data_IF_420039632235
#
_entry.id   IF_420039632235
#
_cell.length_a   1.000
_cell.length_b   1.000
_cell.length_c   1.000
_cell.angle_alpha   90.00
_cell.angle_beta   90.00
_cell.angle_gamma   90.00
#
_symmetry.space_group_name_H-M   'P 1'
#
loop_
_entity.id
_entity.type
_entity.pdbx_description
1 polymer ?
2 water ?
#
# COMPACT_ATOMS: atom_id res chain seq x y z
N UNK A 1 18.37 -10.19 28.78
CA UNK A 1 18.75 -11.00 29.97
C UNK A 1 20.26 -11.20 30.03
N UNK A 2 20.81 -11.24 31.23
CA UNK A 2 22.24 -11.41 31.44
C UNK A 2 22.74 -12.77 30.99
N UNK A 3 24.06 -12.90 30.91
CA UNK A 3 24.70 -14.14 30.47
C UNK A 3 26.22 -13.96 30.47
N UNK A 4 26.94 -15.07 30.56
CA UNK A 4 28.41 -15.03 30.54
C UNK A 4 28.91 -15.46 29.17
N UNK A 5 29.70 -14.60 28.54
CA UNK A 5 30.23 -14.89 27.22
C UNK A 5 31.39 -15.88 27.25
N UNK A 6 31.48 -16.68 26.19
CA UNK A 6 32.52 -17.69 26.06
C UNK A 6 33.73 -17.13 25.34
N UNK A 7 34.87 -17.80 25.48
CA UNK A 7 36.11 -17.38 24.85
C UNK A 7 35.97 -17.31 23.34
N UNK A 8 35.34 -18.33 22.76
CA UNK A 8 35.15 -18.40 21.32
C UNK A 8 34.27 -17.23 20.84
N UNK A 9 33.40 -16.75 21.72
CA UNK A 9 32.52 -15.64 21.40
C UNK A 9 33.30 -14.32 21.51
N UNK A 10 33.93 -14.12 22.66
CA UNK A 10 34.72 -12.91 22.89
C UNK A 10 35.76 -12.80 21.79
N UNK A 11 36.17 -13.95 21.26
CA UNK A 11 37.16 -14.01 20.20
C UNK A 11 36.59 -13.39 18.91
N UNK A 12 35.48 -13.96 18.43
CA UNK A 12 34.84 -13.48 17.21
C UNK A 12 34.34 -12.04 17.36
N UNK A 13 34.01 -11.65 18.58
CA UNK A 13 33.54 -10.30 18.84
C UNK A 13 34.72 -9.35 18.70
N UNK A 14 35.85 -9.69 19.33
CA UNK A 14 37.05 -8.86 19.23
C UNK A 14 37.45 -8.80 17.76
N UNK A 15 37.15 -9.88 17.05
CA UNK A 15 37.47 -9.99 15.63
C UNK A 15 36.73 -8.93 14.82
N UNK A 16 35.42 -8.85 15.01
CA UNK A 16 34.57 -7.90 14.28
C UNK A 16 34.83 -6.44 14.62
N UNK A 17 35.09 -6.15 15.90
CA UNK A 17 35.34 -4.78 16.34
C UNK A 17 36.76 -4.38 15.97
N UNK A 18 37.69 -5.31 16.15
CA UNK A 18 39.09 -5.05 15.84
C UNK A 18 39.34 -4.49 14.44
N UNK A 19 40.57 -4.06 14.20
CA UNK A 19 40.97 -3.47 12.93
C UNK A 19 40.70 -4.38 11.72
N UNK A 20 40.54 -3.76 10.55
CA UNK A 20 40.27 -4.48 9.32
C UNK A 20 39.60 -3.52 8.36
N UNK A 21 39.31 -3.92 7.11
CA UNK A 21 38.65 -3.01 6.17
C UNK A 21 37.28 -2.57 6.66
N UNK A 22 36.94 -1.31 6.35
CA UNK A 22 35.69 -0.72 6.78
C UNK A 22 34.48 -1.22 6.03
N UNK A 23 34.64 -1.49 4.74
CA UNK A 23 33.53 -1.96 3.92
C UNK A 23 33.27 -3.45 3.94
N UNK A 24 34.05 -4.19 4.73
CA UNK A 24 33.84 -5.63 4.79
C UNK A 24 32.47 -5.98 5.37
N UNK A 25 31.58 -6.50 4.53
CA UNK A 25 30.24 -6.90 4.94
C UNK A 25 30.37 -8.11 5.86
N UNK A 26 29.96 -7.95 7.11
CA UNK A 26 30.05 -9.03 8.09
C UNK A 26 28.75 -9.80 8.33
N UNK A 27 27.61 -9.20 8.00
CA UNK A 27 26.32 -9.87 8.19
C UNK A 27 25.30 -9.26 7.24
N UNK A 28 24.47 -10.11 6.63
CA UNK A 28 23.48 -9.63 5.67
C UNK A 28 22.11 -10.27 5.84
N UNK A 29 21.07 -9.43 5.88
CA UNK A 29 19.69 -9.87 6.04
C UNK A 29 18.75 -8.67 6.06
N UNK A 30 17.46 -8.92 5.87
CA UNK A 30 16.44 -7.88 5.88
C UNK A 30 16.76 -6.73 4.92
N UNK A 31 17.53 -7.03 3.87
CA UNK A 31 17.93 -6.02 2.89
C UNK A 31 18.94 -5.04 3.49
N UNK A 32 19.56 -5.44 4.59
CA UNK A 32 20.57 -4.61 5.27
C UNK A 32 21.93 -5.30 5.17
N UNK A 33 22.99 -4.51 5.11
CA UNK A 33 24.32 -5.09 5.05
C UNK A 33 25.24 -4.43 6.06
N UNK A 34 25.40 -5.10 7.18
CA UNK A 34 26.23 -4.63 8.28
C UNK A 34 27.71 -4.74 7.93
N UNK A 35 28.38 -3.59 7.79
CA UNK A 35 29.80 -3.59 7.46
C UNK A 35 30.58 -3.52 8.76
N UNK A 36 31.89 -3.72 8.71
CA UNK A 36 32.69 -3.64 9.92
C UNK A 36 32.56 -2.23 10.49
N UNK A 37 32.40 -1.25 9.60
CA UNK A 37 32.24 0.12 10.02
C UNK A 37 30.98 0.29 10.84
N UNK A 38 29.90 -0.39 10.45
CA UNK A 38 28.63 -0.31 11.17
C UNK A 38 28.70 -1.00 12.52
N UNK A 39 29.27 -2.20 12.53
CA UNK A 39 29.35 -2.96 13.77
C UNK A 39 30.24 -2.28 14.80
N UNK A 40 31.15 -1.44 14.34
CA UNK A 40 32.05 -0.73 15.25
C UNK A 40 31.34 0.36 16.04
N UNK A 41 30.09 0.67 15.67
CA UNK A 41 29.35 1.68 16.43
C UNK A 41 28.92 1.04 17.74
N UNK A 42 29.11 -0.28 17.83
CA UNK A 42 28.78 -1.02 19.03
C UNK A 42 29.92 -0.99 20.06
N UNK A 43 31.10 -0.58 19.62
CA UNK A 43 32.22 -0.48 20.55
C UNK A 43 31.79 0.48 21.65
N UNK A 44 32.23 0.22 22.87
CA UNK A 44 31.85 1.09 23.99
C UNK A 44 32.11 2.56 23.69
N UNK A 45 31.20 3.41 24.19
CA UNK A 45 31.30 4.87 24.02
C UNK A 45 31.04 5.36 22.60
N UNK A 46 30.57 4.47 21.74
CA UNK A 46 30.26 4.84 20.36
C UNK A 46 28.73 4.90 20.20
N UNK A 47 28.25 5.77 19.31
CA UNK A 47 26.81 5.91 19.07
C UNK A 47 26.39 4.90 18.01
N UNK A 48 25.36 4.10 18.27
CA UNK A 48 24.93 3.14 17.27
C UNK A 48 24.38 3.89 16.07
N UNK A 49 24.53 3.33 14.87
CA UNK A 49 24.00 3.98 13.69
C UNK A 49 22.68 3.31 13.26
N UNK A 50 22.05 3.82 12.21
CA UNK A 50 20.78 3.27 11.74
C UNK A 50 20.81 1.79 11.39
N UNK A 51 21.82 1.37 10.63
CA UNK A 51 21.93 -0.03 10.23
C UNK A 51 21.86 -0.98 11.42
N UNK A 52 22.71 -0.75 12.42
CA UNK A 52 22.71 -1.60 13.61
C UNK A 52 21.34 -1.66 14.27
N UNK A 53 20.71 -0.51 14.48
CA UNK A 53 19.41 -0.48 15.13
C UNK A 53 18.32 -1.18 14.30
N UNK A 54 18.23 -0.86 13.02
CA UNK A 54 17.24 -1.50 12.17
C UNK A 54 17.46 -3.01 12.15
N UNK A 55 18.72 -3.42 12.03
CA UNK A 55 19.07 -4.83 11.98
C UNK A 55 18.59 -5.54 13.26
N UNK A 56 18.92 -4.95 14.40
CA UNK A 56 18.52 -5.53 15.69
C UNK A 56 17.00 -5.56 15.82
N UNK A 57 16.33 -4.51 15.37
CA UNK A 57 14.87 -4.45 15.45
C UNK A 57 14.26 -5.62 14.67
N UNK A 58 14.77 -5.88 13.47
CA UNK A 58 14.28 -6.99 12.66
C UNK A 58 14.54 -8.34 13.32
N UNK A 59 15.62 -8.45 14.09
CA UNK A 59 15.94 -9.69 14.79
C UNK A 59 14.92 -9.94 15.91
N UNK A 60 14.37 -8.87 16.47
CA UNK A 60 13.39 -9.03 17.53
C UNK A 60 12.11 -9.63 16.95
N UNK A 61 11.80 -9.25 15.73
CA UNK A 61 10.60 -9.75 15.06
C UNK A 61 10.69 -11.28 14.90
N UNK A 62 11.83 -11.76 14.40
CA UNK A 62 12.03 -13.19 14.18
C UNK A 62 12.09 -13.95 15.51
N UNK A 63 12.80 -13.39 16.48
CA UNK A 63 12.90 -14.00 17.79
C UNK A 63 11.50 -14.20 18.37
N UNK A 64 10.65 -13.18 18.23
CA UNK A 64 9.30 -13.29 18.76
C UNK A 64 8.49 -14.40 18.10
N UNK A 65 8.56 -14.49 16.77
CA UNK A 65 7.83 -15.54 16.05
C UNK A 65 8.25 -16.93 16.52
N UNK A 66 9.54 -17.21 16.43
CA UNK A 66 10.09 -18.51 16.81
C UNK A 66 9.87 -18.87 18.28
N UNK A 67 9.84 -17.89 19.17
CA UNK A 67 9.68 -18.16 20.59
C UNK A 67 8.25 -18.04 21.14
N UNK A 68 7.27 -17.84 20.27
CA UNK A 68 5.89 -17.70 20.71
C UNK A 68 5.60 -16.41 21.45
N UNK A 69 6.23 -15.32 21.03
CA UNK A 69 6.00 -14.02 21.65
C UNK A 69 5.00 -13.21 20.79
N UNK A 70 4.47 -12.09 21.33
CA UNK A 70 3.52 -11.26 20.58
C UNK A 70 3.94 -10.93 19.15
N UNK A 71 2.99 -10.92 18.23
CA UNK A 71 3.27 -10.58 16.84
C UNK A 71 3.85 -9.17 16.86
N UNK A 72 5.05 -9.02 16.31
CA UNK A 72 5.77 -7.75 16.34
C UNK A 72 6.01 -7.07 15.00
N UNK A 73 5.75 -5.77 14.94
CA UNK A 73 6.03 -5.02 13.73
C UNK A 73 6.98 -3.90 14.15
N UNK A 74 8.07 -3.76 13.43
CA UNK A 74 9.07 -2.76 13.72
C UNK A 74 9.19 -1.80 12.55
N UNK A 75 9.00 -0.51 12.80
CA UNK A 75 9.14 0.48 11.72
C UNK A 75 10.60 0.85 11.57
N UNK A 76 11.00 1.18 10.35
CA UNK A 76 12.38 1.59 10.09
C UNK A 76 12.71 2.86 10.89
N UNK A 77 13.99 3.05 11.20
CA UNK A 77 14.43 4.23 11.94
C UNK A 77 14.18 5.51 11.11
N UNK A 78 13.99 5.35 9.80
CA UNK A 78 13.77 6.50 8.93
C UNK A 78 12.30 6.89 8.81
N UNK A 79 11.42 6.00 9.25
CA UNK A 79 9.97 6.23 9.18
C UNK A 79 9.47 7.50 9.90
N UNK A 80 9.68 7.58 11.22
CA UNK A 80 9.17 8.74 11.97
C UNK A 80 9.55 10.09 11.39
N UNK A 81 10.84 10.31 11.07
CA UNK A 81 11.19 11.63 10.52
C UNK A 81 10.45 11.92 9.20
N UNK A 82 10.29 10.90 8.36
CA UNK A 82 9.60 11.07 7.09
C UNK A 82 8.14 11.48 7.36
N UNK A 83 7.52 10.82 8.34
CA UNK A 83 6.13 11.10 8.71
C UNK A 83 5.96 12.52 9.25
N UNK A 84 6.86 12.92 10.14
CA UNK A 84 6.82 14.23 10.78
C UNK A 84 6.95 15.39 9.79
N UNK A 85 7.74 15.21 8.75
CA UNK A 85 7.93 16.27 7.76
C UNK A 85 7.08 16.16 6.50
N UNK A 86 6.65 14.95 6.15
CA UNK A 86 5.86 14.78 4.94
C UNK A 86 4.41 14.38 5.12
N UNK A 87 4.01 14.07 6.35
CA UNK A 87 2.65 13.65 6.59
C UNK A 87 2.45 12.20 6.22
N UNK A 88 1.21 11.72 6.34
CA UNK A 88 0.87 10.34 6.02
C UNK A 88 1.22 9.94 4.59
N UNK A 89 0.89 10.80 3.62
CA UNK A 89 1.16 10.51 2.21
C UNK A 89 2.61 10.12 1.95
N UNK A 90 3.53 10.73 2.68
CA UNK A 90 4.95 10.46 2.51
C UNK A 90 5.37 9.07 2.98
N UNK A 91 4.56 8.43 3.82
CA UNK A 91 4.89 7.11 4.34
C UNK A 91 3.85 6.05 4.07
N UNK A 92 2.79 6.43 3.38
CA UNK A 92 1.69 5.52 3.04
C UNK A 92 2.15 4.14 2.56
N UNK A 93 3.25 4.09 1.82
CA UNK A 93 3.75 2.84 1.28
C UNK A 93 4.72 2.04 2.14
N UNK A 94 5.10 2.59 3.29
CA UNK A 94 6.05 1.90 4.17
C UNK A 94 5.46 0.69 4.86
N UNK A 95 4.17 0.45 4.68
CA UNK A 95 3.54 -0.72 5.28
C UNK A 95 2.94 -1.61 4.20
N UNK A 96 3.47 -1.49 2.98
CA UNK A 96 3.00 -2.30 1.86
C UNK A 96 3.15 -3.77 2.24
N UNK A 97 2.10 -4.55 1.99
CA UNK A 97 2.16 -5.97 2.29
C UNK A 97 1.93 -6.33 3.75
N UNK A 98 1.55 -5.36 4.57
CA UNK A 98 1.30 -5.64 5.97
C UNK A 98 0.10 -4.88 6.50
N UNK A 99 -0.64 -5.50 7.41
CA UNK A 99 -1.75 -4.83 8.05
C UNK A 99 -1.30 -4.66 9.49
N UNK A 100 -0.91 -3.45 9.83
CA UNK A 100 -0.47 -3.13 11.17
C UNK A 100 -1.41 -3.66 12.24
N UNK A 101 -2.70 -3.60 11.96
CA UNK A 101 -3.70 -3.99 12.95
C UNK A 101 -3.84 -5.48 13.23
N UNK A 102 -3.13 -6.31 12.48
CA UNK A 102 -3.18 -7.74 12.74
C UNK A 102 -2.00 -8.11 13.65
N UNK A 103 -1.14 -7.13 13.93
CA UNK A 103 0.00 -7.35 14.81
C UNK A 103 -0.45 -7.07 16.24
N UNK A 104 0.42 -7.31 17.21
CA UNK A 104 0.07 -7.04 18.59
C UNK A 104 0.90 -5.90 19.15
N UNK A 105 2.15 -5.81 18.71
CA UNK A 105 3.05 -4.77 19.19
C UNK A 105 3.80 -4.12 18.05
N UNK A 106 3.74 -2.80 18.00
CA UNK A 106 4.40 -2.02 16.99
C UNK A 106 5.46 -1.15 17.67
N UNK A 107 6.70 -1.23 17.19
CA UNK A 107 7.79 -0.44 17.74
C UNK A 107 8.17 0.64 16.74
N UNK A 108 8.32 1.87 17.23
CA UNK A 108 8.71 2.97 16.35
C UNK A 108 9.94 3.65 16.94
N UNK A 109 11.12 3.37 16.36
CA UNK A 109 12.34 4.00 16.88
C UNK A 109 12.25 5.51 16.63
N UNK A 110 12.67 6.30 17.60
CA UNK A 110 12.62 7.74 17.42
C UNK A 110 14.00 8.38 17.36
N UNK A 111 14.36 8.93 16.20
CA UNK A 111 15.66 9.58 16.07
C UNK A 111 15.42 11.09 15.96
N UNK A 112 15.90 11.83 16.95
CA UNK A 112 15.75 13.30 16.96
C UNK A 112 17.12 13.91 17.25
N UNK A 113 17.69 14.59 16.26
CA UNK A 113 19.01 15.17 16.42
C UNK A 113 19.95 13.99 16.70
N UNK A 114 20.74 14.05 17.76
CA UNK A 114 21.63 12.92 18.03
C UNK A 114 21.05 11.93 19.03
N UNK A 115 19.81 12.13 19.47
CA UNK A 115 19.21 11.26 20.47
C UNK A 115 18.26 10.16 19.94
N UNK A 116 18.31 9.00 20.58
CA UNK A 116 17.44 7.88 20.21
C UNK A 116 16.48 7.60 21.36
N UNK A 117 15.21 7.37 21.03
CA UNK A 117 14.19 7.05 22.02
C UNK A 117 13.21 6.06 21.40
N UNK A 118 12.22 5.61 22.15
CA UNK A 118 11.30 4.60 21.63
C UNK A 118 9.81 4.78 21.92
N UNK A 119 8.98 4.51 20.91
CA UNK A 119 7.54 4.56 21.08
C UNK A 119 6.99 3.13 20.89
N UNK A 120 6.21 2.66 21.85
CA UNK A 120 5.59 1.35 21.77
C UNK A 120 4.09 1.48 21.58
N UNK A 121 3.59 0.82 20.56
CA UNK A 121 2.16 0.83 20.29
C UNK A 121 1.66 -0.57 20.56
N UNK A 122 0.88 -0.70 21.63
CA UNK A 122 0.32 -1.98 22.03
C UNK A 122 -1.11 -2.04 21.55
N UNK A 123 -1.35 -2.76 20.46
CA UNK A 123 -2.69 -2.89 19.92
C UNK A 123 -3.60 -3.70 20.84
N UNK A 124 -3.01 -4.55 21.68
CA UNK A 124 -3.82 -5.36 22.59
C UNK A 124 -4.50 -4.50 23.65
N UNK A 125 -3.86 -3.40 24.01
CA UNK A 125 -4.37 -2.48 25.04
C UNK A 125 -4.80 -1.11 24.51
N UNK A 126 -4.57 -0.86 23.22
CA UNK A 126 -4.89 0.42 22.60
C UNK A 126 -4.16 1.49 23.40
N UNK A 127 -2.86 1.32 23.52
CA UNK A 127 -2.02 2.21 24.30
C UNK A 127 -0.71 2.50 23.57
N UNK A 128 -0.22 3.73 23.73
CA UNK A 128 1.06 4.13 23.15
C UNK A 128 1.95 4.57 24.30
N UNK A 129 3.13 3.96 24.42
CA UNK A 129 4.05 4.32 25.49
C UNK A 129 5.32 4.93 24.90
N UNK A 130 5.78 6.04 25.50
CA UNK A 130 7.00 6.69 25.04
C UNK A 130 8.10 6.37 26.05
N UNK A 131 9.16 5.71 25.59
CA UNK A 131 10.29 5.33 26.44
C UNK A 131 11.53 6.13 26.03
N UNK A 132 12.09 6.87 26.98
CA UNK A 132 13.26 7.71 26.73
C UNK A 132 14.26 7.54 27.87
N UNK A 133 15.50 7.19 27.55
CA UNK A 133 16.50 7.00 28.60
C UNK A 133 16.99 8.31 29.25
N UNK A 134 16.58 9.45 28.71
CA UNK A 134 16.94 10.76 29.27
C UNK A 134 15.72 11.42 29.95
N UNK A 135 14.75 10.61 30.35
CA UNK A 135 13.57 11.12 31.03
C UNK A 135 12.62 12.07 30.32
N UNK A 136 12.75 12.20 29.01
CA UNK A 136 11.89 13.10 28.26
C UNK A 136 10.48 12.57 28.07
N UNK A 137 9.53 13.48 27.91
CA UNK A 137 8.14 13.11 27.67
C UNK A 137 7.91 13.21 26.17
N UNK A 138 7.06 12.34 25.64
CA UNK A 138 6.79 12.36 24.21
C UNK A 138 5.32 12.46 23.88
N UNK A 139 4.63 13.43 24.47
CA UNK A 139 3.20 13.61 24.21
C UNK A 139 2.95 13.90 22.73
N UNK A 140 3.64 14.89 22.19
CA UNK A 140 3.47 15.27 20.80
C UNK A 140 3.78 14.11 19.85
N UNK A 141 4.85 13.40 20.14
CA UNK A 141 5.23 12.26 19.29
C UNK A 141 4.12 11.20 19.27
N UNK A 142 3.58 10.86 20.44
CA UNK A 142 2.51 9.86 20.49
C UNK A 142 1.27 10.35 19.76
N UNK A 143 1.01 11.65 19.88
CA UNK A 143 -0.12 12.30 19.25
C UNK A 143 0.02 12.18 17.73
N UNK A 144 1.23 12.46 17.24
CA UNK A 144 1.48 12.37 15.80
C UNK A 144 1.35 10.91 15.31
N UNK A 145 1.82 9.96 16.10
CA UNK A 145 1.72 8.56 15.71
C UNK A 145 0.28 8.04 15.79
N UNK A 146 -0.51 8.55 16.73
CA UNK A 146 -1.89 8.11 16.83
C UNK A 146 -2.66 8.58 15.60
N UNK A 147 -2.37 9.80 15.14
CA UNK A 147 -3.01 10.34 13.94
C UNK A 147 -2.57 9.50 12.73
N UNK A 148 -1.32 9.02 12.75
CA UNK A 148 -0.82 8.18 11.66
C UNK A 148 -1.65 6.88 11.61
N UNK A 149 -1.90 6.29 12.78
CA UNK A 149 -2.69 5.07 12.87
C UNK A 149 -4.07 5.27 12.28
N UNK A 150 -4.68 6.42 12.56
CA UNK A 150 -6.01 6.73 12.06
C UNK A 150 -5.98 6.81 10.53
N UNK A 151 -4.94 7.43 10.00
CA UNK A 151 -4.80 7.57 8.56
C UNK A 151 -4.55 6.22 7.89
N UNK A 152 -3.73 5.38 8.52
CA UNK A 152 -3.43 4.05 8.00
C UNK A 152 -4.71 3.22 8.01
N UNK A 153 -5.45 3.28 9.11
CA UNK A 153 -6.69 2.52 9.23
C UNK A 153 -7.74 2.98 8.22
N UNK A 154 -7.92 4.28 8.07
CA UNK A 154 -8.91 4.80 7.15
C UNK A 154 -8.51 4.51 5.69
N UNK A 155 -7.22 4.51 5.44
CA UNK A 155 -6.70 4.26 4.11
C UNK A 155 -6.73 2.78 3.74
N UNK A 156 -6.20 1.93 4.63
CA UNK A 156 -6.12 0.49 4.35
C UNK A 156 -7.32 -0.37 4.74
N UNK A 157 -8.14 0.05 5.71
CA UNK A 157 -9.30 -0.76 6.08
C UNK A 157 -10.61 -0.01 5.88
N UNK A 158 -10.52 1.24 5.47
CA UNK A 158 -11.69 2.11 5.30
C UNK A 158 -12.52 2.11 6.58
N UNK A 159 -11.85 2.23 7.72
CA UNK A 159 -12.52 2.26 9.01
C UNK A 159 -11.73 3.18 9.93
N UNK A 160 -12.43 3.94 10.77
CA UNK A 160 -11.78 4.85 11.69
C UNK A 160 -11.34 4.14 12.97
N UNK A 161 -10.30 4.64 13.60
CA UNK A 161 -9.86 4.06 14.87
C UNK A 161 -10.86 4.59 15.88
N UNK A 162 -11.11 3.84 16.94
CA UNK A 162 -12.01 4.36 17.96
C UNK A 162 -11.12 5.12 18.95
N UNK A 163 -10.83 6.37 18.62
CA UNK A 163 -9.96 7.23 19.44
C UNK A 163 -10.30 7.29 20.92
N UNK A 164 -11.58 7.21 21.26
CA UNK A 164 -12.01 7.28 22.66
C UNK A 164 -11.48 6.13 23.50
N UNK A 165 -11.07 5.04 22.87
CA UNK A 165 -10.55 3.90 23.62
C UNK A 165 -9.02 3.83 23.72
N UNK A 166 -8.35 4.74 23.03
CA UNK A 166 -6.90 4.78 23.04
C UNK A 166 -6.37 5.70 24.12
N UNK A 167 -5.23 5.31 24.68
CA UNK A 167 -4.58 6.09 25.72
C UNK A 167 -3.08 6.14 25.44
N UNK A 168 -2.40 7.16 25.96
CA UNK A 168 -0.95 7.23 25.77
C UNK A 168 -0.29 7.60 27.09
N UNK A 169 0.97 7.20 27.25
CA UNK A 169 1.69 7.46 28.49
C UNK A 169 3.21 7.57 28.31
N UNK A 170 3.80 8.57 28.98
CA UNK A 170 5.24 8.76 28.94
C UNK A 170 5.79 8.18 30.23
N UNK A 171 6.63 7.16 30.10
CA UNK A 171 7.23 6.52 31.26
C UNK A 171 8.13 7.52 31.98
N UNK A 172 7.89 7.69 33.29
CA UNK A 172 8.69 8.62 34.09
C UNK A 172 10.08 8.06 34.37
N UNK A 173 11.01 8.94 34.81
CA UNK A 173 12.39 8.54 35.11
C UNK A 173 12.51 7.39 36.11
N UNK A 174 11.47 7.17 36.91
CA UNK A 174 11.49 6.10 37.90
C UNK A 174 10.90 4.79 37.38
N UNK A 175 10.16 4.85 36.28
CA UNK A 175 9.54 3.67 35.71
C UNK A 175 10.47 2.83 34.83
N UNK A 176 11.52 3.46 34.32
CA UNK A 176 12.49 2.76 33.47
C UNK A 176 13.91 3.24 33.72
N UNK A 177 14.91 2.35 33.54
CA UNK A 177 16.30 2.72 33.76
C UNK A 177 16.75 3.86 32.82
N UNK A 178 17.53 4.80 33.37
CA UNK A 178 18.02 5.94 32.60
C UNK A 178 19.49 5.77 32.21
N UNK A 179 19.93 6.50 31.18
CA UNK A 179 21.33 6.41 30.78
C UNK A 179 22.12 7.41 31.63
N UNK A 180 23.38 7.08 31.91
CA UNK A 180 24.23 7.93 32.73
C UNK A 180 25.42 8.46 31.95
N UNK A 181 25.34 8.41 30.62
CA UNK A 181 26.41 8.91 29.78
C UNK A 181 25.81 9.50 28.52
N UNK A 182 26.65 9.88 27.57
CA UNK A 182 26.15 10.48 26.35
C UNK A 182 26.34 9.63 25.10
N UNK A 183 26.44 8.32 25.27
CA UNK A 183 26.63 7.46 24.11
C UNK A 183 25.75 6.22 24.01
N UNK A 184 25.03 5.90 25.09
CA UNK A 184 24.18 4.70 25.10
C UNK A 184 22.69 4.85 24.77
N UNK A 185 22.24 5.99 24.25
CA UNK A 185 20.83 6.16 23.96
C UNK A 185 20.30 5.14 22.96
N UNK A 186 21.13 4.79 21.97
CA UNK A 186 20.73 3.82 20.98
C UNK A 186 20.62 2.41 21.54
N UNK A 187 21.45 2.11 22.54
CA UNK A 187 21.43 0.79 23.17
C UNK A 187 20.20 0.69 24.07
N UNK A 188 19.86 1.77 24.78
CA UNK A 188 18.68 1.75 25.65
C UNK A 188 17.43 1.53 24.81
N UNK A 189 17.39 2.15 23.63
CA UNK A 189 16.26 2.00 22.74
C UNK A 189 16.11 0.53 22.31
N UNK A 190 17.24 -0.09 21.93
CA UNK A 190 17.24 -1.49 21.52
C UNK A 190 16.82 -2.41 22.66
N UNK A 191 17.33 -2.17 23.87
CA UNK A 191 17.00 -3.03 24.99
C UNK A 191 15.58 -2.77 25.52
N UNK A 192 15.09 -1.55 25.36
CA UNK A 192 13.73 -1.24 25.78
C UNK A 192 12.87 -2.12 24.86
N UNK A 193 13.13 -2.00 23.56
CA UNK A 193 12.41 -2.75 22.54
C UNK A 193 12.45 -4.26 22.79
N UNK A 194 13.63 -4.77 23.14
CA UNK A 194 13.78 -6.19 23.41
C UNK A 194 12.89 -6.67 24.56
N UNK A 195 13.00 -6.02 25.72
CA UNK A 195 12.20 -6.42 26.88
C UNK A 195 10.71 -6.18 26.69
N UNK A 196 10.35 -5.03 26.15
CA UNK A 196 8.96 -4.67 25.93
C UNK A 196 8.25 -5.64 25.00
N UNK A 197 8.92 -6.08 23.94
CA UNK A 197 8.30 -6.99 22.98
C UNK A 197 8.04 -8.39 23.54
N UNK A 198 8.55 -8.65 24.75
CA UNK A 198 8.36 -9.96 25.40
C UNK A 198 7.52 -9.77 26.66
N UNK A 199 6.92 -8.60 26.79
CA UNK A 199 6.09 -8.28 27.95
C UNK A 199 6.85 -8.53 29.25
N UNK A 200 8.16 -8.36 29.20
CA UNK A 200 9.02 -8.55 30.37
C UNK A 200 9.29 -7.19 31.03
N UNK A 201 9.11 -7.09 32.36
CA UNK A 201 9.38 -5.81 33.02
C UNK A 201 10.83 -5.40 32.76
N UNK A 202 11.05 -4.12 32.52
CA UNK A 202 12.40 -3.62 32.22
C UNK A 202 13.24 -3.46 33.49
N UNK A 203 14.01 -4.50 33.81
CA UNK A 203 14.83 -4.51 35.01
C UNK A 203 16.33 -4.31 34.80
N UNK A 204 16.76 -4.12 33.55
CA UNK A 204 18.17 -3.91 33.30
C UNK A 204 18.60 -2.50 33.72
N UNK A 205 19.91 -2.26 33.75
CA UNK A 205 20.42 -0.94 34.14
C UNK A 205 21.58 -0.53 33.26
N UNK A 206 22.05 0.71 33.47
CA UNK A 206 23.16 1.28 32.70
C UNK A 206 24.42 0.43 32.84
N UNK A 207 24.64 -0.10 34.04
CA UNK A 207 25.80 -0.93 34.35
C UNK A 207 25.94 -2.12 33.38
N UNK A 208 24.82 -2.68 32.95
CA UNK A 208 24.84 -3.83 32.05
C UNK A 208 25.01 -3.53 30.58
N UNK A 209 25.00 -2.25 30.21
CA UNK A 209 25.13 -1.88 28.80
C UNK A 209 26.39 -2.37 28.09
N UNK A 210 27.55 -2.35 28.77
CA UNK A 210 28.78 -2.80 28.10
C UNK A 210 28.67 -4.27 27.65
N UNK A 211 28.03 -5.09 28.48
CA UNK A 211 27.85 -6.49 28.13
C UNK A 211 26.85 -6.60 26.98
N UNK A 212 25.78 -5.80 27.03
CA UNK A 212 24.79 -5.81 25.96
C UNK A 212 25.40 -5.48 24.61
N UNK A 213 26.30 -4.49 24.59
CA UNK A 213 26.96 -4.10 23.36
C UNK A 213 27.74 -5.28 22.77
N UNK A 214 28.48 -5.99 23.61
CA UNK A 214 29.26 -7.14 23.13
C UNK A 214 28.32 -8.25 22.67
N UNK A 215 27.27 -8.49 23.44
CA UNK A 215 26.29 -9.52 23.12
C UNK A 215 25.65 -9.22 21.75
N UNK A 216 25.28 -7.96 21.53
CA UNK A 216 24.64 -7.58 20.27
C UNK A 216 25.51 -7.78 19.04
N UNK A 217 26.82 -7.61 19.16
CA UNK A 217 27.67 -7.82 17.97
C UNK A 217 27.62 -9.30 17.58
N UNK A 218 27.70 -10.19 18.57
CA UNK A 218 27.63 -11.63 18.31
C UNK A 218 26.26 -11.92 17.69
N UNK A 219 25.21 -11.42 18.34
CA UNK A 219 23.84 -11.62 17.86
C UNK A 219 23.65 -11.16 16.42
N UNK A 220 24.24 -10.03 16.07
CA UNK A 220 24.12 -9.51 14.73
C UNK A 220 24.95 -10.36 13.75
N UNK A 221 26.11 -10.80 14.19
CA UNK A 221 26.97 -11.62 13.34
C UNK A 221 26.27 -12.93 13.00
N UNK A 222 25.66 -13.55 14.00
CA UNK A 222 24.99 -14.83 13.80
C UNK A 222 23.50 -14.74 13.47
N UNK A 223 22.96 -13.52 13.44
CA UNK A 223 21.55 -13.31 13.16
C UNK A 223 20.68 -14.16 14.08
N UNK A 224 21.04 -14.16 15.36
CA UNK A 224 20.34 -14.91 16.39
C UNK A 224 20.52 -14.25 17.77
N UNK A 225 19.44 -14.14 18.53
CA UNK A 225 19.51 -13.52 19.85
C UNK A 225 19.70 -14.52 20.97
N UNK A 226 20.34 -14.07 22.05
CA UNK A 226 20.59 -14.91 23.21
C UNK A 226 19.55 -14.68 24.31
N UNK B 4 -18.66 18.00 -3.00
CA UNK B 4 -20.01 18.20 -2.42
C UNK B 4 -21.03 18.06 -3.53
N UNK B 5 -22.30 18.29 -3.21
CA UNK B 5 -23.36 18.18 -4.22
C UNK B 5 -24.51 19.15 -3.97
N UNK B 6 -25.18 19.84 -4.77
CA UNK B 6 -26.39 20.64 -4.71
C UNK B 6 -27.60 19.70 -4.63
N UNK B 7 -27.93 20.62 -3.76
CA UNK B 7 -29.18 20.08 -3.26
C UNK B 7 -30.11 19.71 -4.41
N UNK B 8 -30.08 20.21 -5.67
CA UNK B 8 -30.80 19.84 -6.88
C UNK B 8 -30.18 18.57 -7.45
N UNK B 9 -28.87 18.42 -7.25
CA UNK B 9 -28.17 17.23 -7.72
C UNK B 9 -28.65 16.03 -6.92
N UNK B 10 -28.52 16.13 -5.59
CA UNK B 10 -28.95 15.10 -4.67
C UNK B 10 -30.39 14.70 -4.97
N UNK B 11 -31.23 15.69 -5.31
CA UNK B 11 -32.63 15.43 -5.59
C UNK B 11 -32.84 14.70 -6.90
N UNK B 12 -32.11 15.08 -7.93
CA UNK B 12 -32.25 14.41 -9.21
C UNK B 12 -31.71 12.99 -9.07
N UNK B 13 -30.70 12.84 -8.23
CA UNK B 13 -30.09 11.54 -7.96
C UNK B 13 -31.09 10.66 -7.19
N UNK B 14 -31.62 11.17 -6.09
CA UNK B 14 -32.60 10.40 -5.30
C UNK B 14 -33.77 9.96 -6.16
N UNK B 15 -34.24 10.85 -7.04
CA UNK B 15 -35.34 10.51 -7.92
C UNK B 15 -34.96 9.39 -8.89
N UNK B 16 -33.76 9.47 -9.44
CA UNK B 16 -33.30 8.46 -10.37
C UNK B 16 -33.20 7.10 -9.66
N UNK B 17 -32.70 7.12 -8.44
CA UNK B 17 -32.54 5.90 -7.65
C UNK B 17 -33.81 5.45 -6.96
N UNK B 18 -34.77 6.36 -6.83
CA UNK B 18 -36.01 6.05 -6.15
C UNK B 18 -37.00 5.20 -6.91
N UNK B 19 -38.16 4.99 -6.27
CA UNK B 19 -39.21 4.17 -6.85
C UNK B 19 -39.77 4.76 -8.14
N UNK B 20 -40.20 3.87 -9.04
CA UNK B 20 -40.76 4.27 -10.32
C UNK B 20 -40.71 3.07 -11.23
N UNK B 21 -41.38 3.13 -12.40
CA UNK B 21 -41.35 1.97 -13.31
C UNK B 21 -39.90 1.65 -13.69
N UNK B 22 -39.53 0.39 -13.53
CA UNK B 22 -38.17 -0.01 -13.83
C UNK B 22 -37.80 0.09 -15.30
N UNK B 23 -38.79 -0.04 -16.18
CA UNK B 23 -38.53 0.03 -17.61
C UNK B 23 -38.39 1.48 -18.09
N UNK B 24 -38.54 2.42 -17.18
CA UNK B 24 -38.42 3.85 -17.52
C UNK B 24 -37.03 4.25 -18.00
N UNK B 25 -36.94 4.68 -19.26
CA UNK B 25 -35.68 5.10 -19.86
C UNK B 25 -35.28 6.48 -19.35
N UNK B 26 -34.16 6.54 -18.62
CA UNK B 26 -33.68 7.79 -18.04
C UNK B 26 -32.58 8.49 -18.84
N UNK B 27 -31.85 7.76 -19.68
CA UNK B 27 -30.78 8.40 -20.45
C UNK B 27 -30.36 7.54 -21.64
N UNK B 28 -30.21 8.20 -22.80
CA UNK B 28 -29.83 7.50 -24.03
C UNK B 28 -28.68 8.15 -24.78
N UNK B 29 -27.78 7.30 -25.26
CA UNK B 29 -26.60 7.72 -26.01
C UNK B 29 -25.74 6.48 -26.29
N UNK B 30 -24.89 6.58 -27.30
CA UNK B 30 -24.01 5.48 -27.65
C UNK B 30 -24.77 4.18 -27.87
N UNK B 31 -26.00 4.28 -28.37
CA UNK B 31 -26.84 3.10 -28.62
C UNK B 31 -27.23 2.41 -27.33
N UNK B 32 -27.13 3.12 -26.20
CA UNK B 32 -27.48 2.54 -24.91
C UNK B 32 -28.68 3.27 -24.31
N UNK B 33 -29.50 2.53 -23.59
CA UNK B 33 -30.69 3.07 -22.96
C UNK B 33 -30.64 2.76 -21.47
N UNK B 34 -30.19 3.73 -20.69
CA UNK B 34 -30.11 3.53 -19.25
C UNK B 34 -31.50 3.64 -18.63
N UNK B 35 -32.00 2.51 -18.14
CA UNK B 35 -33.32 2.49 -17.52
C UNK B 35 -33.15 2.81 -16.05
N UNK B 36 -34.26 3.00 -15.34
CA UNK B 36 -34.20 3.29 -13.92
C UNK B 36 -33.62 2.06 -13.22
N UNK B 37 -33.87 0.88 -13.81
CA UNK B 37 -33.37 -0.35 -13.25
C UNK B 37 -31.85 -0.45 -13.38
N UNK B 38 -31.32 0.09 -14.47
CA UNK B 38 -29.89 0.10 -14.72
C UNK B 38 -29.18 1.02 -13.72
N UNK B 39 -29.67 2.25 -13.64
CA UNK B 39 -29.08 3.25 -12.77
C UNK B 39 -29.15 2.85 -11.31
N UNK B 40 -30.10 1.97 -10.99
CA UNK B 40 -30.27 1.50 -9.62
C UNK B 40 -29.11 0.61 -9.16
N UNK B 41 -28.35 0.07 -10.11
CA UNK B 41 -27.22 -0.77 -9.73
C UNK B 41 -26.10 0.14 -9.20
N UNK B 42 -26.32 1.46 -9.25
CA UNK B 42 -25.34 2.40 -8.73
C UNK B 42 -25.58 2.64 -7.25
N UNK B 43 -26.72 2.16 -6.76
CA UNK B 43 -27.04 2.31 -5.35
C UNK B 43 -25.92 1.65 -4.55
N UNK B 44 -25.61 2.22 -3.40
CA UNK B 44 -24.55 1.69 -2.55
C UNK B 44 -24.75 0.19 -2.30
N UNK B 45 -23.65 -0.55 -2.36
CA UNK B 45 -23.66 -2.01 -2.14
C UNK B 45 -24.23 -2.86 -3.28
N UNK B 46 -24.62 -2.23 -4.39
CA UNK B 46 -25.15 -2.98 -5.54
C UNK B 46 -24.07 -3.09 -6.62
N UNK B 47 -24.08 -4.22 -7.32
CA UNK B 47 -23.12 -4.45 -8.39
C UNK B 47 -23.53 -3.69 -9.64
N UNK B 48 -22.61 -2.97 -10.27
CA UNK B 48 -22.96 -2.26 -11.49
C UNK B 48 -23.18 -3.31 -12.58
N UNK B 49 -24.03 -2.99 -13.55
CA UNK B 49 -24.27 -3.93 -14.63
C UNK B 49 -23.59 -3.44 -15.92
N UNK B 50 -23.64 -4.24 -16.98
CA UNK B 50 -22.99 -3.89 -18.25
C UNK B 50 -23.41 -2.55 -18.84
N UNK B 51 -24.72 -2.28 -18.82
CA UNK B 51 -25.25 -1.03 -19.36
C UNK B 51 -24.55 0.18 -18.75
N UNK B 52 -24.53 0.22 -17.42
CA UNK B 52 -23.90 1.30 -16.69
C UNK B 52 -22.41 1.43 -16.99
N UNK B 53 -21.68 0.33 -16.92
CA UNK B 53 -20.25 0.39 -17.19
C UNK B 53 -19.98 0.83 -18.63
N UNK B 54 -20.67 0.23 -19.59
CA UNK B 54 -20.48 0.62 -20.99
C UNK B 54 -20.80 2.10 -21.21
N UNK B 55 -21.82 2.60 -20.51
CA UNK B 55 -22.22 3.99 -20.67
C UNK B 55 -21.13 4.92 -20.15
N UNK B 56 -20.56 4.57 -19.01
CA UNK B 56 -19.52 5.38 -18.40
C UNK B 56 -18.21 5.35 -19.22
N UNK B 57 -17.89 4.19 -19.80
CA UNK B 57 -16.66 4.09 -20.59
C UNK B 57 -16.77 5.05 -21.78
N UNK B 58 -17.93 5.07 -22.41
CA UNK B 58 -18.16 5.95 -23.55
C UNK B 58 -18.11 7.44 -23.17
N UNK B 59 -18.57 7.76 -21.96
CA UNK B 59 -18.49 9.15 -21.51
C UNK B 59 -17.03 9.54 -21.38
N UNK B 60 -16.19 8.58 -20.96
CA UNK B 60 -14.76 8.85 -20.81
C UNK B 60 -14.15 9.24 -22.15
N UNK B 61 -14.56 8.54 -23.20
CA UNK B 61 -14.06 8.81 -24.55
C UNK B 61 -14.40 10.25 -24.94
N UNK B 62 -15.67 10.62 -24.83
CA UNK B 62 -16.11 11.98 -25.17
C UNK B 62 -15.39 13.02 -24.31
N UNK B 63 -15.35 12.77 -23.01
CA UNK B 63 -14.70 13.69 -22.08
C UNK B 63 -13.23 13.91 -22.47
N UNK B 64 -12.56 12.84 -22.91
CA UNK B 64 -11.16 12.98 -23.29
C UNK B 64 -10.98 13.82 -24.54
N UNK B 65 -11.92 13.74 -25.47
CA UNK B 65 -11.81 14.53 -26.69
C UNK B 65 -12.13 16.01 -26.50
N UNK B 66 -12.94 16.34 -25.50
CA UNK B 66 -13.31 17.73 -25.24
C UNK B 66 -12.19 18.48 -24.53
N UNK B 67 -11.48 17.77 -23.65
CA UNK B 67 -10.42 18.38 -22.86
C UNK B 67 -8.99 18.08 -23.28
N UNK B 68 -8.80 17.74 -24.55
CA UNK B 68 -7.46 17.44 -25.05
C UNK B 68 -6.69 16.35 -24.34
N UNK B 69 -7.39 15.27 -23.96
CA UNK B 69 -6.73 14.15 -23.30
C UNK B 69 -6.40 13.09 -24.36
N UNK B 70 -5.58 12.08 -24.02
CA UNK B 70 -5.22 11.04 -24.97
C UNK B 70 -6.40 10.45 -25.73
N UNK B 71 -6.22 10.24 -27.04
CA UNK B 71 -7.27 9.67 -27.87
C UNK B 71 -7.65 8.33 -27.23
N UNK B 72 -8.93 8.17 -26.94
CA UNK B 72 -9.39 6.96 -26.25
C UNK B 72 -10.35 6.04 -26.97
N UNK B 73 -10.13 4.73 -26.82
CA UNK B 73 -10.99 3.70 -27.39
C UNK B 73 -11.37 2.73 -26.29
N UNK B 74 -12.66 2.47 -26.12
CA UNK B 74 -13.12 1.56 -25.09
C UNK B 74 -13.88 0.42 -25.74
N UNK B 75 -13.49 -0.82 -25.44
CA UNK B 75 -14.22 -1.95 -25.98
C UNK B 75 -15.42 -2.21 -25.11
N UNK B 76 -16.47 -2.75 -25.70
CA UNK B 76 -17.69 -3.08 -24.95
C UNK B 76 -17.35 -4.12 -23.90
N UNK B 77 -18.14 -4.17 -22.85
CA UNK B 77 -17.94 -5.14 -21.77
C UNK B 77 -18.15 -6.57 -22.28
N UNK B 78 -18.80 -6.71 -23.43
CA UNK B 78 -19.06 -8.06 -23.97
C UNK B 78 -17.97 -8.52 -24.92
N UNK B 79 -17.05 -7.63 -25.23
CA UNK B 79 -15.96 -7.93 -26.14
C UNK B 79 -15.05 -9.06 -25.68
N UNK B 80 -14.43 -8.89 -24.51
CA UNK B 80 -13.50 -9.88 -24.01
C UNK B 80 -14.01 -11.31 -23.87
N UNK B 81 -15.18 -11.49 -23.24
CA UNK B 81 -15.68 -12.86 -23.09
C UNK B 81 -15.88 -13.56 -24.45
N UNK B 82 -16.26 -12.78 -25.47
CA UNK B 82 -16.50 -13.31 -26.81
C UNK B 82 -15.17 -13.65 -27.48
N UNK B 83 -14.18 -12.79 -27.28
CA UNK B 83 -12.87 -13.02 -27.86
C UNK B 83 -12.27 -14.28 -27.26
N UNK B 84 -12.40 -14.45 -25.95
CA UNK B 84 -11.84 -15.60 -25.27
C UNK B 84 -12.48 -16.93 -25.63
N UNK B 85 -13.75 -16.89 -26.04
CA UNK B 85 -14.44 -18.11 -26.41
C UNK B 85 -14.92 -18.04 -27.85
N UNK B 86 -14.06 -17.57 -28.74
CA UNK B 86 -14.44 -17.45 -30.13
C UNK B 86 -13.29 -17.02 -31.02
N UNK B 87 -12.19 -16.60 -30.39
CA UNK B 87 -11.04 -16.16 -31.15
C UNK B 87 -11.32 -14.88 -31.92
N UNK B 88 -10.32 -14.40 -32.63
CA UNK B 88 -10.43 -13.17 -33.41
C UNK B 88 -11.64 -13.11 -34.34
N UNK B 89 -11.94 -14.22 -35.00
CA UNK B 89 -13.06 -14.27 -35.94
C UNK B 89 -14.38 -13.85 -35.28
N UNK B 90 -14.58 -14.27 -34.04
CA UNK B 90 -15.78 -13.95 -33.31
C UNK B 90 -15.92 -12.46 -32.98
N UNK B 91 -14.84 -11.69 -33.11
CA UNK B 91 -14.91 -10.27 -32.78
C UNK B 91 -14.30 -9.29 -33.77
N UNK B 92 -13.88 -9.74 -34.95
CA UNK B 92 -13.27 -8.83 -35.90
C UNK B 92 -14.18 -7.72 -36.42
N UNK B 93 -15.48 -7.97 -36.43
CA UNK B 93 -16.45 -6.98 -36.91
C UNK B 93 -16.72 -5.92 -35.84
N UNK B 94 -16.26 -6.17 -34.63
CA UNK B 94 -16.46 -5.26 -33.51
C UNK B 94 -15.65 -3.96 -33.62
N UNK B 95 -14.69 -3.94 -34.54
CA UNK B 95 -13.88 -2.74 -34.73
C UNK B 95 -14.12 -2.19 -36.13
N UNK B 96 -15.29 -2.48 -36.65
CA UNK B 96 -15.67 -2.02 -37.99
C UNK B 96 -15.67 -0.50 -38.02
N UNK B 97 -14.90 0.05 -38.96
CA UNK B 97 -14.82 1.50 -39.11
C UNK B 97 -13.92 2.17 -38.09
N UNK B 98 -13.27 1.38 -37.26
CA UNK B 98 -12.36 1.93 -36.25
C UNK B 98 -10.91 1.58 -36.55
N UNK B 99 -10.01 2.47 -36.17
CA UNK B 99 -8.58 2.25 -36.37
C UNK B 99 -7.90 2.19 -35.01
N UNK B 100 -7.83 1.00 -34.43
CA UNK B 100 -7.23 0.80 -33.12
C UNK B 100 -5.90 1.51 -32.90
N UNK B 101 -4.95 1.24 -33.76
CA UNK B 101 -3.60 1.79 -33.64
C UNK B 101 -3.48 3.29 -33.90
N UNK B 102 -4.62 3.93 -34.16
CA UNK B 102 -4.63 5.36 -34.38
C UNK B 102 -4.91 6.05 -33.05
N UNK B 103 -5.46 5.29 -32.11
CA UNK B 103 -5.76 5.83 -30.79
C UNK B 103 -4.48 5.76 -29.97
N UNK B 104 -4.55 6.25 -28.73
CA UNK B 104 -3.39 6.23 -27.86
C UNK B 104 -3.59 5.31 -26.68
N UNK B 105 -4.83 5.24 -26.18
CA UNK B 105 -5.14 4.39 -25.05
C UNK B 105 -6.40 3.57 -25.31
N UNK B 106 -6.28 2.26 -25.13
CA UNK B 106 -7.40 1.36 -25.33
C UNK B 106 -7.73 0.68 -24.01
N UNK B 107 -8.99 0.74 -23.61
CA UNK B 107 -9.45 0.14 -22.37
C UNK B 107 -10.28 -1.10 -22.67
N UNK B 108 -10.03 -2.17 -21.93
CA UNK B 108 -10.78 -3.41 -22.11
C UNK B 108 -11.35 -3.84 -20.77
N UNK B 109 -12.66 -3.61 -20.55
CA UNK B 109 -13.25 -4.03 -19.28
C UNK B 109 -13.21 -5.55 -19.24
N UNK B 110 -12.89 -6.13 -18.08
CA UNK B 110 -12.83 -7.58 -17.97
C UNK B 110 -13.86 -8.14 -17.01
N UNK B 111 -14.86 -8.82 -17.54
CA UNK B 111 -15.89 -9.43 -16.69
C UNK B 111 -15.65 -10.92 -16.62
N UNK B 112 -15.30 -11.42 -15.44
CA UNK B 112 -15.06 -12.84 -15.22
C UNK B 112 -15.93 -13.31 -14.07
N UNK B 113 -16.90 -14.16 -14.40
CA UNK B 113 -17.86 -14.63 -13.42
C UNK B 113 -18.51 -13.40 -12.80
N UNK B 114 -18.35 -13.21 -11.49
CA UNK B 114 -18.98 -12.10 -10.81
C UNK B 114 -18.06 -10.88 -10.60
N UNK B 115 -16.82 -10.99 -11.05
CA UNK B 115 -15.83 -9.94 -10.82
C UNK B 115 -15.51 -9.07 -12.03
N UNK B 116 -15.24 -7.80 -11.78
CA UNK B 116 -14.87 -6.87 -12.84
C UNK B 116 -13.43 -6.40 -12.66
N UNK B 117 -12.68 -6.32 -13.75
CA UNK B 117 -11.31 -5.84 -13.70
C UNK B 117 -11.02 -5.06 -14.98
N UNK B 118 -9.80 -4.56 -15.13
CA UNK B 118 -9.48 -3.74 -16.28
C UNK B 118 -8.09 -3.95 -16.89
N UNK B 119 -8.05 -3.93 -18.22
CA UNK B 119 -6.78 -4.02 -18.91
C UNK B 119 -6.59 -2.71 -19.69
N UNK B 120 -5.42 -2.10 -19.52
CA UNK B 120 -5.10 -0.87 -20.22
C UNK B 120 -4.06 -1.13 -21.30
N UNK B 121 -4.38 -0.77 -22.54
CA UNK B 121 -3.44 -0.93 -23.63
C UNK B 121 -2.95 0.47 -23.97
N UNK B 122 -1.71 0.77 -23.63
CA UNK B 122 -1.14 2.07 -23.90
C UNK B 122 -0.31 1.95 -25.17
N UNK B 123 -0.88 2.36 -26.31
CA UNK B 123 -0.17 2.27 -27.58
C UNK B 123 1.08 3.14 -27.62
N UNK B 124 1.12 4.23 -26.85
CA UNK B 124 2.26 5.13 -26.85
C UNK B 124 3.51 4.49 -26.26
N UNK B 125 3.32 3.61 -25.29
CA UNK B 125 4.44 2.94 -24.64
C UNK B 125 4.45 1.43 -24.89
N UNK B 126 3.63 1.00 -25.85
CA UNK B 126 3.47 -0.41 -26.22
C UNK B 126 3.45 -1.24 -24.94
N UNK B 127 2.52 -0.90 -24.06
CA UNK B 127 2.38 -1.59 -22.80
C UNK B 127 0.93 -1.98 -22.50
N UNK B 128 0.77 -3.12 -21.81
CA UNK B 128 -0.54 -3.60 -21.39
C UNK B 128 -0.48 -3.72 -19.88
N UNK B 129 -1.40 -3.05 -19.19
CA UNK B 129 -1.44 -3.09 -17.73
C UNK B 129 -2.74 -3.75 -17.28
N UNK B 130 -2.64 -4.58 -16.25
CA UNK B 130 -3.83 -5.24 -15.72
C UNK B 130 -4.12 -4.63 -14.35
N UNK B 131 -5.31 -4.07 -14.19
CA UNK B 131 -5.73 -3.46 -12.93
C UNK B 131 -6.89 -4.22 -12.32
N UNK B 132 -6.64 -4.84 -11.16
CA UNK B 132 -7.63 -5.63 -10.46
C UNK B 132 -7.70 -5.15 -9.00
N UNK B 133 -8.88 -4.70 -8.58
CA UNK B 133 -9.06 -4.22 -7.22
C UNK B 133 -9.04 -5.33 -6.15
N UNK B 134 -8.98 -6.58 -6.59
CA UNK B 134 -8.91 -7.70 -5.65
C UNK B 134 -7.52 -8.33 -5.70
N UNK B 135 -6.52 -7.53 -6.06
CA UNK B 135 -5.14 -7.98 -6.12
C UNK B 135 -4.80 -9.26 -6.89
N UNK B 136 -5.24 -9.37 -8.13
CA UNK B 136 -4.94 -10.53 -8.95
C UNK B 136 -4.10 -10.12 -10.15
N UNK B 137 -3.41 -11.09 -10.75
CA UNK B 137 -2.62 -10.83 -11.93
C UNK B 137 -3.39 -11.34 -13.14
N UNK B 138 -3.18 -10.69 -14.28
CA UNK B 138 -3.87 -11.10 -15.48
C UNK B 138 -2.89 -11.40 -16.60
N UNK B 139 -1.98 -12.36 -16.35
CA UNK B 139 -0.99 -12.75 -17.36
C UNK B 139 -1.64 -13.30 -18.63
N UNK B 140 -2.48 -14.34 -18.52
CA UNK B 140 -3.12 -14.88 -19.71
C UNK B 140 -4.08 -13.90 -20.35
N UNK B 141 -4.78 -13.10 -19.54
CA UNK B 141 -5.70 -12.12 -20.10
C UNK B 141 -4.92 -11.21 -21.05
N UNK B 142 -3.76 -10.75 -20.61
CA UNK B 142 -2.92 -9.88 -21.43
C UNK B 142 -2.38 -10.58 -22.66
N UNK B 143 -1.97 -11.85 -22.53
CA UNK B 143 -1.47 -12.62 -23.67
C UNK B 143 -2.55 -12.73 -24.74
N UNK B 144 -3.76 -13.06 -24.30
CA UNK B 144 -4.87 -13.22 -25.22
C UNK B 144 -5.14 -11.91 -25.96
N UNK B 145 -5.06 -10.79 -25.23
CA UNK B 145 -5.28 -9.49 -25.85
C UNK B 145 -4.12 -9.08 -26.75
N UNK B 146 -2.91 -9.54 -26.43
CA UNK B 146 -1.77 -9.22 -27.28
C UNK B 146 -1.92 -9.96 -28.62
N UNK B 147 -2.41 -11.19 -28.56
CA UNK B 147 -2.61 -11.96 -29.77
C UNK B 147 -3.72 -11.28 -30.57
N UNK B 148 -4.71 -10.73 -29.86
CA UNK B 148 -5.81 -10.03 -30.53
C UNK B 148 -5.28 -8.85 -31.34
N UNK B 149 -4.38 -8.07 -30.73
CA UNK B 149 -3.79 -6.92 -31.41
C UNK B 149 -3.02 -7.35 -32.66
N UNK B 150 -2.35 -8.49 -32.56
CA UNK B 150 -1.59 -9.01 -33.70
C UNK B 150 -2.53 -9.33 -34.85
N UNK B 151 -3.63 -10.02 -34.55
CA UNK B 151 -4.60 -10.36 -35.58
C UNK B 151 -5.28 -9.12 -36.13
N UNK B 152 -5.67 -8.21 -35.24
CA UNK B 152 -6.32 -6.98 -35.68
C UNK B 152 -5.38 -6.21 -36.60
N UNK B 153 -4.10 -6.21 -36.27
CA UNK B 153 -3.12 -5.50 -37.07
C UNK B 153 -2.93 -6.18 -38.43
N UNK B 154 -2.68 -7.48 -38.41
CA UNK B 154 -2.45 -8.24 -39.63
C UNK B 154 -3.65 -8.20 -40.57
N UNK B 155 -4.85 -8.14 -39.99
CA UNK B 155 -6.07 -8.11 -40.79
C UNK B 155 -6.44 -6.72 -41.30
N UNK B 156 -6.34 -5.71 -40.44
CA UNK B 156 -6.71 -4.35 -40.83
C UNK B 156 -5.63 -3.51 -41.51
N UNK B 157 -4.38 -3.67 -41.10
CA UNK B 157 -3.30 -2.87 -41.69
C UNK B 157 -2.39 -3.69 -42.60
N UNK B 158 -2.57 -5.00 -42.58
CA UNK B 158 -1.76 -5.90 -43.39
C UNK B 158 -0.29 -5.76 -42.98
N UNK B 159 -0.05 -5.88 -41.68
CA UNK B 159 1.29 -5.80 -41.10
C UNK B 159 1.30 -6.48 -39.73
N UNK B 160 2.47 -6.93 -39.30
CA UNK B 160 2.58 -7.59 -38.01
C UNK B 160 2.99 -6.65 -36.89
N UNK B 161 2.55 -6.93 -35.67
CA UNK B 161 2.96 -6.14 -34.53
C UNK B 161 4.36 -6.64 -34.25
N UNK B 162 5.21 -5.79 -33.69
CA UNK B 162 6.53 -6.27 -33.34
C UNK B 162 6.47 -6.60 -31.85
N UNK B 163 6.09 -7.83 -31.54
CA UNK B 163 5.97 -8.29 -30.15
C UNK B 163 7.17 -8.03 -29.28
N UNK B 164 8.36 -8.03 -29.88
CA UNK B 164 9.58 -7.81 -29.11
C UNK B 164 9.63 -6.46 -28.39
N UNK B 165 8.93 -5.46 -28.88
CA UNK B 165 8.94 -4.15 -28.24
C UNK B 165 7.76 -3.92 -27.30
N UNK B 166 6.93 -4.95 -27.12
CA UNK B 166 5.77 -4.84 -26.25
C UNK B 166 6.01 -5.38 -24.84
N UNK B 167 5.33 -4.79 -23.88
CA UNK B 167 5.49 -5.17 -22.49
C UNK B 167 4.11 -5.31 -21.82
N UNK B 168 4.08 -5.98 -20.68
CA UNK B 168 2.84 -6.11 -19.92
C UNK B 168 3.18 -6.22 -18.43
N UNK B 169 2.27 -5.75 -17.58
CA UNK B 169 2.49 -5.76 -16.15
C UNK B 169 1.18 -5.76 -15.38
N UNK B 170 1.09 -6.60 -14.36
CA UNK B 170 -0.10 -6.68 -13.51
C UNK B 170 0.20 -5.82 -12.28
N UNK B 171 -0.70 -4.88 -11.97
CA UNK B 171 -0.53 -4.01 -10.83
C UNK B 171 -0.57 -4.76 -9.51
N UNK B 172 0.36 -4.46 -8.62
CA UNK B 172 0.41 -5.09 -7.32
C UNK B 172 -0.55 -4.37 -6.38
N UNK B 173 -0.99 -5.05 -5.31
CA UNK B 173 -1.93 -4.49 -4.32
C UNK B 173 -1.52 -3.14 -3.70
N UNK B 174 -0.24 -2.80 -3.74
CA UNK B 174 0.19 -1.53 -3.17
C UNK B 174 0.34 -0.46 -4.26
N UNK B 175 0.24 -0.89 -5.52
CA UNK B 175 0.38 0.03 -6.65
C UNK B 175 -0.92 0.75 -6.99
N UNK B 176 -2.05 0.17 -6.59
CA UNK B 176 -3.36 0.77 -6.84
C UNK B 176 -4.28 0.50 -5.66
N UNK B 177 -5.23 1.40 -5.40
CA UNK B 177 -6.16 1.19 -4.27
C UNK B 177 -6.94 -0.12 -4.42
N UNK B 178 -7.13 -0.83 -3.32
CA UNK B 178 -7.84 -2.11 -3.32
C UNK B 178 -9.29 -2.02 -2.84
N UNK B 179 -10.07 -2.99 -3.30
CA UNK B 179 -11.48 -3.13 -2.96
C UNK B 179 -11.56 -3.75 -1.55
N UNK B 180 -12.36 -3.16 -0.68
CA UNK B 180 -12.48 -3.69 0.67
C UNK B 180 -13.85 -4.27 1.01
N UNK B 181 -14.70 -4.41 0.00
CA UNK B 181 -16.02 -5.00 0.21
C UNK B 181 -16.29 -5.94 -0.95
N UNK B 182 -17.47 -6.53 -0.98
CA UNK B 182 -17.80 -7.44 -2.06
C UNK B 182 -18.77 -6.89 -3.08
N UNK B 183 -18.74 -5.57 -3.31
CA UNK B 183 -19.68 -5.01 -4.27
C UNK B 183 -19.21 -3.88 -5.19
N UNK B 184 -18.00 -3.36 -4.93
CA UNK B 184 -17.49 -2.26 -5.74
C UNK B 184 -16.56 -2.55 -6.90
N UNK B 185 -16.36 -3.82 -7.25
CA UNK B 185 -15.44 -4.17 -8.34
C UNK B 185 -15.75 -3.36 -9.60
N UNK B 186 -17.04 -3.15 -9.89
CA UNK B 186 -17.41 -2.39 -11.07
C UNK B 186 -17.01 -0.92 -10.97
N UNK B 187 -17.18 -0.34 -9.78
CA UNK B 187 -16.84 1.06 -9.56
C UNK B 187 -15.32 1.25 -9.69
N UNK B 188 -14.55 0.34 -9.11
CA UNK B 188 -13.11 0.44 -9.19
C UNK B 188 -12.67 0.40 -10.66
N UNK B 189 -13.26 -0.52 -11.42
CA UNK B 189 -12.94 -0.66 -12.83
C UNK B 189 -13.18 0.67 -13.57
N UNK B 190 -14.30 1.32 -13.30
CA UNK B 190 -14.62 2.60 -13.94
C UNK B 190 -13.67 3.72 -13.50
N UNK B 191 -13.37 3.77 -12.21
CA UNK B 191 -12.50 4.81 -11.69
C UNK B 191 -11.04 4.60 -12.09
N UNK B 192 -10.58 3.35 -12.14
CA UNK B 192 -9.23 3.08 -12.57
C UNK B 192 -9.15 3.70 -13.96
N UNK B 193 -10.11 3.32 -14.81
CA UNK B 193 -10.20 3.77 -16.19
C UNK B 193 -10.21 5.30 -16.31
N UNK B 194 -11.09 5.94 -15.54
CA UNK B 194 -11.20 7.39 -15.57
C UNK B 194 -9.84 8.06 -15.35
N UNK B 195 -9.14 7.66 -14.29
CA UNK B 195 -7.83 8.23 -13.97
C UNK B 195 -6.73 7.87 -14.98
N UNK B 196 -6.66 6.60 -15.37
CA UNK B 196 -5.66 6.19 -16.33
C UNK B 196 -5.86 6.81 -17.70
N UNK B 197 -7.11 7.02 -18.09
CA UNK B 197 -7.41 7.61 -19.39
C UNK B 197 -6.84 9.02 -19.51
N UNK B 198 -6.49 9.64 -18.39
CA UNK B 198 -5.91 10.97 -18.47
C UNK B 198 -4.57 11.04 -17.76
N UNK B 199 -3.87 9.91 -17.72
CA UNK B 199 -2.54 9.81 -17.11
C UNK B 199 -2.45 10.39 -15.70
N UNK B 200 -3.59 10.51 -15.04
CA UNK B 200 -3.66 11.04 -13.69
C UNK B 200 -3.41 9.91 -12.68
N UNK B 201 -2.46 10.09 -11.77
CA UNK B 201 -2.13 9.07 -10.75
C UNK B 201 -3.37 8.60 -9.99
N UNK B 202 -3.50 7.29 -9.81
CA UNK B 202 -4.66 6.71 -9.12
C UNK B 202 -4.55 6.89 -7.61
N UNK B 203 -5.09 8.01 -7.11
CA UNK B 203 -5.03 8.37 -5.71
C UNK B 203 -6.34 8.29 -4.90
N UNK B 204 -7.41 7.75 -5.48
CA UNK B 204 -8.65 7.64 -4.70
C UNK B 204 -8.51 6.36 -3.87
N UNK B 205 -9.45 6.11 -2.98
CA UNK B 205 -9.40 4.92 -2.14
C UNK B 205 -10.82 4.42 -1.98
N UNK B 206 -10.98 3.25 -1.37
CA UNK B 206 -12.29 2.68 -1.14
C UNK B 206 -13.28 3.67 -0.53
N UNK B 207 -12.77 4.56 0.32
CA UNK B 207 -13.62 5.52 1.01
C UNK B 207 -14.42 6.47 0.12
N UNK B 208 -13.92 6.76 -1.08
CA UNK B 208 -14.63 7.67 -1.99
C UNK B 208 -15.70 6.99 -2.83
N UNK B 209 -15.74 5.67 -2.82
CA UNK B 209 -16.70 4.93 -3.63
C UNK B 209 -18.15 5.36 -3.49
N UNK B 210 -18.63 5.53 -2.25
CA UNK B 210 -20.03 5.95 -2.09
C UNK B 210 -20.33 7.26 -2.84
N UNK B 211 -19.45 8.23 -2.73
CA UNK B 211 -19.66 9.50 -3.45
C UNK B 211 -19.53 9.30 -4.96
N UNK B 212 -18.55 8.52 -5.38
CA UNK B 212 -18.36 8.22 -6.80
C UNK B 212 -19.64 7.65 -7.40
N UNK B 213 -20.32 6.79 -6.64
CA UNK B 213 -21.57 6.20 -7.11
C UNK B 213 -22.61 7.29 -7.33
N UNK B 214 -22.69 8.22 -6.38
CA UNK B 214 -23.64 9.33 -6.46
C UNK B 214 -23.31 10.17 -7.69
N UNK B 215 -22.05 10.56 -7.83
CA UNK B 215 -21.59 11.35 -8.96
C UNK B 215 -21.94 10.68 -10.30
N UNK B 216 -21.63 9.39 -10.39
CA UNK B 216 -21.89 8.68 -11.64
C UNK B 216 -23.35 8.69 -12.04
N UNK B 217 -24.24 8.67 -11.05
CA UNK B 217 -25.68 8.72 -11.34
C UNK B 217 -25.96 10.02 -12.09
N UNK B 218 -25.43 11.12 -11.56
CA UNK B 218 -25.61 12.45 -12.14
C UNK B 218 -24.97 12.50 -13.53
N UNK B 219 -23.69 12.16 -13.57
CA UNK B 219 -22.92 12.17 -14.81
C UNK B 219 -23.59 11.39 -15.92
N UNK B 220 -24.22 10.28 -15.58
CA UNK B 220 -24.90 9.46 -16.56
C UNK B 220 -26.21 10.10 -16.99
N UNK B 221 -26.92 10.72 -16.05
CA UNK B 221 -28.18 11.37 -16.38
C UNK B 221 -27.95 12.56 -17.31
N UNK B 222 -26.86 13.29 -17.11
CA UNK B 222 -26.56 14.47 -17.91
C UNK B 222 -25.53 14.24 -19.00
N UNK B 223 -24.96 13.03 -19.04
CA UNK B 223 -23.96 12.69 -20.04
C UNK B 223 -22.78 13.66 -20.00
N UNK B 224 -22.39 14.01 -18.79
CA UNK B 224 -21.28 14.94 -18.54
C UNK B 224 -20.52 14.49 -17.30
N UNK B 225 -19.20 14.44 -17.39
CA UNK B 225 -18.41 14.03 -16.23
C UNK B 225 -18.01 15.25 -15.40
N UNK B 226 -17.96 15.08 -14.08
CA UNK B 226 -17.57 16.18 -13.21
C UNK B 226 -16.06 16.17 -12.95
#
# INVERSE_FOLDING_TARGET
DLLELTEDMEKEISNALGHGPQDEILSSAFKLRITRGDIQTLKNYHWLNDEVINFYMNLLVERNKKQGYPALHVFSTFFYPKLKSGGYQAVKRWTKGVNLFEQEIILVPIHRKVHWSLVVIDLRKKCLKYLDSMGQKGHRICEILLQYLQDESKTKRNSDLNLLEWTHHSMKPHEIPQQLNGSDCGMFTCKYADYISRDKPITFTQHQMPLFRKKMVWEILHQQLL
DLLELTEDMEKEISNALGHGPQDEILSSAFKLRITRGDIQTLKNYHWLNDEVINFYMNLLVERNKKQGYPALHVFSTFFYPKLKSGGYQAVKRWTKGVNLFEQEIILVPIHRKVHWSLVVIDLRKKCLKYLDSMGQKGHRICEILLQYLQDESKTKRNSDLNLLEWTHHSMKPHEIPQQLNGSDCGMFTCKYADYISRDKPITFTQHQMPLFRKKMVWEILHQQLL
#
